data_IF_643791556564
#
_entry.id   IF_643791556564
#
_cell.length_a   1.000
_cell.length_b   1.000
_cell.length_c   1.000
_cell.angle_alpha   90.00
_cell.angle_beta   90.00
_cell.angle_gamma   90.00
#
_symmetry.space_group_name_H-M   'P 1'
#
loop_
_entity.id
_entity.type
_entity.pdbx_description
1 polymer ?
#
# COMPACT_ATOMS: atom_id res chain seq x y z
N UNK A 1 11.39 10.60 19.76
CA UNK A 1 10.20 9.84 19.96
C UNK A 1 10.07 8.76 21.11
N UNK A 2 8.77 8.28 21.73
CA UNK A 2 8.75 6.79 22.50
C UNK A 2 8.47 6.00 21.72
N UNK A 3 9.52 4.93 21.64
CA UNK A 3 9.28 3.98 20.61
C UNK A 3 8.32 3.00 21.54
N UNK A 4 8.20 2.91 22.56
CA UNK A 4 7.38 2.01 23.51
C UNK A 4 5.28 2.35 23.42
N UNK A 5 5.37 4.02 22.62
CA UNK A 5 3.81 3.85 22.29
C UNK A 5 3.35 3.93 20.79
N UNK A 6 4.90 3.34 19.67
CA UNK A 6 4.15 2.81 18.61
C UNK A 6 3.60 1.35 18.46
N UNK A 7 2.43 1.58 18.75
CA UNK A 7 1.76 0.49 18.28
C UNK A 7 0.93 0.57 16.75
N UNK A 8 1.10 -0.56 16.13
CA UNK A 8 0.93 -0.72 14.88
C UNK A 8 -1.25 -1.41 14.90
N UNK A 9 -1.97 -0.58 14.95
CA UNK A 9 -3.30 -1.54 15.39
C UNK A 9 -4.39 -1.78 14.27
N UNK A 10 -4.81 -2.84 14.03
CA UNK A 10 -5.94 -3.17 13.00
C UNK A 10 -6.85 -2.52 13.07
N UNK A 11 -7.74 -1.83 11.76
CA UNK A 11 -9.12 -2.00 11.48
C UNK A 11 -9.87 -2.16 10.80
N UNK A 12 -11.22 -2.69 10.90
CA UNK A 12 -11.58 -3.44 10.03
C UNK A 12 -11.84 -2.50 8.41
N UNK A 13 -11.73 -3.45 7.44
CA UNK A 13 -11.48 -2.64 5.89
C UNK A 13 -10.43 -1.64 5.98
N UNK A 14 -9.49 -1.88 6.44
CA UNK A 14 -8.21 -1.35 6.35
C UNK A 14 -7.24 -2.22 6.37
N UNK A 15 -6.85 -2.72 4.93
CA UNK A 15 -5.67 -3.75 4.40
C UNK A 15 -4.14 -3.32 4.09
N UNK A 16 -3.60 -2.20 4.14
CA UNK A 16 -2.32 -1.87 3.86
C UNK A 16 -2.03 -1.44 5.13
N UNK A 17 -0.92 -2.65 5.45
CA UNK A 17 0.16 -2.77 6.84
C UNK A 17 0.72 -1.36 6.54
N UNK A 18 1.10 -0.49 5.18
CA UNK A 18 2.07 0.09 5.48
C UNK A 18 1.29 1.45 5.86
N UNK A 19 0.10 1.79 5.16
CA UNK A 19 -0.40 2.84 6.01
C UNK A 19 -1.12 2.84 7.29
N UNK A 20 -1.46 1.50 8.03
CA UNK A 20 -1.08 1.50 9.21
C UNK A 20 0.07 1.45 10.07
N UNK A 21 1.23 0.98 9.39
CA UNK A 21 2.73 1.44 10.12
C UNK A 21 2.72 3.04 9.84
N UNK A 22 2.44 3.96 9.03
CA UNK A 22 2.69 5.15 8.87
C UNK A 22 1.92 5.85 9.98
N UNK A 23 0.62 5.59 9.78
CA UNK A 23 -0.02 5.98 10.73
C UNK A 23 -0.06 6.08 12.24
N UNK A 24 0.02 4.48 12.70
CA UNK A 24 1.15 4.51 14.20
C UNK A 24 2.02 5.45 14.47
N UNK A 25 2.98 5.49 13.69
CA UNK A 25 4.30 6.41 13.78
C UNK A 25 3.83 7.92 13.61
N UNK A 26 3.08 8.28 12.85
CA UNK A 26 3.04 9.96 13.09
C UNK A 26 1.76 10.10 14.02
N UNK A 27 1.15 9.07 14.69
CA UNK A 27 0.05 9.40 15.67
C UNK A 27 1.33 9.24 17.04
N UNK A 28 2.25 8.23 17.38
CA UNK A 28 2.71 8.64 18.10
C UNK A 28 4.15 9.52 18.31
N UNK A 29 4.27 10.09 17.64
CA UNK A 29 4.94 11.42 17.04
C UNK A 29 4.05 12.60 17.41
N UNK A 30 2.72 12.43 18.04
CA UNK A 30 1.81 13.45 17.96
C UNK A 30 1.57 14.39 16.59
N UNK A 31 1.06 13.82 15.48
CA UNK A 31 0.77 13.95 14.69
C UNK A 31 -0.67 13.51 13.97
N UNK A 32 -1.61 14.57 13.89
CA UNK A 32 -2.90 13.82 13.81
C UNK A 32 -3.49 13.97 12.14
N UNK A 33 -3.59 12.85 11.63
CA UNK A 33 -3.29 12.10 10.02
C UNK A 33 -4.24 11.63 10.10
N UNK A 34 -5.45 11.16 9.03
CA UNK A 34 -6.79 10.30 8.51
C UNK A 34 -5.76 9.08 8.34
N UNK A 35 -6.08 8.22 8.38
CA UNK A 35 -6.05 6.80 7.47
C UNK A 35 -6.71 6.91 5.76
N UNK A 36 -7.50 7.56 5.47
CA UNK A 36 -7.98 7.37 4.75
C UNK A 36 -7.29 8.70 3.38
N UNK A 37 -6.86 9.91 4.78
CA UNK A 37 -6.07 10.81 3.97
C UNK A 37 -4.15 10.10 3.43
N UNK A 38 -3.62 9.42 4.58
CA UNK A 38 -2.22 8.91 4.48
C UNK A 38 -2.43 7.64 2.90
N UNK A 39 -3.38 6.94 3.43
CA UNK A 39 -3.81 5.80 1.99
C UNK A 39 -3.93 6.61 0.64
N UNK A 40 -4.77 7.74 0.55
CA UNK A 40 -4.67 8.70 -0.60
C UNK A 40 -3.38 9.21 -0.96
N UNK A 41 -2.79 9.75 0.03
CA UNK A 41 -1.09 10.61 -0.14
C UNK A 41 -0.33 9.32 -0.91
N UNK A 42 -0.16 8.08 0.45
CA UNK A 42 0.49 7.17 -0.53
C UNK A 42 0.36 6.26 -2.01
N UNK A 43 -0.72 6.80 -2.58
CA UNK A 43 -0.98 6.68 -3.84
C UNK A 43 -1.83 5.28 -3.96
N UNK A 44 -2.02 4.58 -2.91
CA UNK A 44 -2.44 3.42 -2.75
C UNK A 44 -4.18 3.18 -2.97
N UNK A 45 -5.13 4.31 -2.97
CA UNK A 45 -6.15 4.57 -2.95
C UNK A 45 -7.12 4.41 -4.23
N UNK A 46 -6.54 4.84 -5.59
CA UNK A 46 -6.17 4.82 -6.70
C UNK A 46 -5.56 3.79 -7.32
N UNK A 47 -4.57 2.97 -6.72
CA UNK A 47 -3.82 2.05 -7.34
C UNK A 47 -4.36 0.21 -7.61
N UNK A 48 -4.18 -0.07 -8.70
CA UNK A 48 -4.47 -1.31 -9.10
C UNK A 48 -3.07 -1.40 -9.68
N UNK A 49 -2.55 -3.30 -9.13
CA UNK A 49 -0.90 -3.16 -9.54
C UNK A 49 -1.21 -5.34 -9.92
N UNK A 50 -0.57 -5.67 -10.81
CA UNK A 50 -0.39 -6.89 -11.20
C UNK A 50 0.82 -6.99 -11.23
N UNK A 51 1.52 -8.15 -10.12
CA UNK A 51 3.22 -8.76 -9.63
C UNK A 51 2.89 -10.14 -11.12
N UNK A 52 4.45 -9.81 -11.93
CA UNK A 52 4.61 -10.76 -12.86
C UNK A 52 4.59 -12.26 -12.58
N UNK A 53 4.21 -13.22 -13.04
CA UNK A 53 3.68 -14.48 -12.44
C UNK A 53 5.33 -14.99 -12.10
N UNK A 54 5.65 -15.63 -11.33
CA UNK A 54 4.44 -17.10 -10.64
C UNK A 54 3.83 -16.12 -9.53
N UNK A 55 3.81 -14.77 -8.76
CA UNK A 55 3.26 -14.33 -8.16
C UNK A 55 1.87 -14.56 -7.43
N UNK A 56 1.20 -14.61 -6.04
CA UNK A 56 -0.19 -14.87 -5.89
C UNK A 56 -0.77 -13.46 -6.18
N UNK A 57 -1.85 -13.34 -6.58
CA UNK A 57 -2.88 -12.40 -7.28
C UNK A 57 -2.96 -11.62 -5.75
N UNK A 58 -3.45 -12.81 -4.57
CA UNK A 58 -3.48 -11.76 -3.31
C UNK A 58 -2.22 -10.79 -2.34
N UNK A 59 -1.40 -11.22 -3.34
CA UNK A 59 0.30 -10.29 -2.86
C UNK A 59 0.51 -9.39 -3.92
N UNK A 60 -0.04 -8.90 -4.75
CA UNK A 60 -0.15 -8.09 -5.71
C UNK A 60 0.21 -6.38 -4.93
N UNK A 61 -0.64 -6.85 -4.21
CA UNK A 61 -1.27 -4.72 -3.54
C UNK A 61 0.28 -4.57 -2.49
N UNK A 62 0.82 -5.77 -2.20
CA UNK A 62 2.27 -5.57 -1.21
C UNK A 62 3.45 -4.66 -2.16
N UNK A 63 3.80 -5.13 -3.44
CA UNK A 63 4.60 -4.81 -4.13
C UNK A 63 4.68 -3.38 -4.11
N UNK A 64 5.58 -2.64 -3.99
CA UNK A 64 5.79 -1.25 -4.16
C UNK A 64 4.70 0.06 -3.72
N UNK A 65 4.75 -0.73 -2.53
CA UNK A 65 3.54 0.27 -1.74
C UNK A 65 4.64 1.31 -1.14
N UNK A 66 5.45 1.44 -0.71
CA UNK A 66 6.90 2.32 -0.41
C UNK A 66 6.93 3.66 -1.52
N UNK A 67 6.47 3.45 -2.89
CA UNK A 67 6.72 3.81 -3.89
C UNK A 67 6.72 5.60 -3.47
N UNK A 68 5.65 5.79 -2.87
CA UNK A 68 5.64 7.45 -2.37
C UNK A 68 5.71 7.78 -1.00
N UNK A 69 6.39 6.62 -0.43
CA UNK A 69 6.44 6.53 1.10
C UNK A 69 7.42 8.44 1.85
N UNK A 70 8.51 7.98 0.95
CA UNK A 70 9.80 9.07 1.72
C UNK A 70 9.10 10.50 1.31
N UNK A 71 8.42 11.03 -0.09
CA UNK A 71 7.37 11.91 -0.08
C UNK A 71 6.47 12.42 0.79
N UNK A 72 5.78 10.91 1.40
CA UNK A 72 4.27 10.86 1.96
C UNK A 72 4.73 11.34 3.03
N UNK A 73 5.81 10.70 3.87
CA UNK A 73 6.24 11.03 5.04
C UNK A 73 7.23 12.53 5.58
N UNK A 74 7.33 13.17 4.43
CA UNK A 74 8.29 14.44 4.23
C UNK A 74 6.74 15.80 4.41
N UNK A 75 5.66 14.82 3.98
CA UNK A 75 4.54 16.35 4.43
C UNK A 75 4.30 16.66 5.21
N UNK A 76 3.93 15.29 6.24
CA UNK A 76 4.16 15.43 7.68
C UNK A 76 5.08 15.20 8.39
N UNK A 77 6.21 15.95 8.14
CA UNK A 77 7.19 16.57 8.78
C UNK A 77 8.54 15.66 9.08
N UNK A 78 8.27 14.29 8.69
CA UNK A 78 9.00 12.93 8.93
C UNK A 78 10.01 12.70 7.92
N UNK A 79 11.65 11.97 8.27
CA UNK A 79 12.50 12.19 7.71
C UNK A 79 12.96 10.79 7.01
N UNK A 80 12.17 10.13 6.22
CA UNK A 80 12.58 8.44 6.28
C UNK A 80 14.03 8.79 5.19
N UNK A 81 14.80 7.78 6.16
CA UNK A 81 16.15 7.41 5.30
C UNK A 81 15.91 6.22 5.02
N UNK A 82 16.32 5.73 3.21
CA UNK A 82 16.12 4.14 3.82
C UNK A 82 18.05 3.38 3.50
N UNK A 83 17.63 2.22 4.32
CA UNK A 83 18.59 1.55 4.58
C UNK A 83 19.73 0.74 3.46
N UNK A 84 18.63 1.06 2.24
CA UNK A 84 19.80 0.85 0.85
C UNK A 84 18.46 0.85 -0.53
N UNK A 85 18.74 1.47 -1.83
CA UNK A 85 17.75 1.45 -2.68
C UNK A 85 16.80 0.37 -2.36
N UNK A 86 15.81 0.56 -3.14
CA UNK A 86 14.58 -0.48 -3.36
C UNK A 86 15.19 -1.40 -4.75
N UNK A 87 15.64 -1.06 -5.31
CA UNK A 87 16.11 -2.02 -6.47
C UNK A 87 16.88 -3.29 -6.03
N UNK A 88 17.76 -2.79 -4.80
CA UNK A 88 18.49 -3.81 -3.96
C UNK A 88 18.36 -5.21 -3.55
N UNK A 89 16.85 -4.87 -3.24
CA UNK A 89 16.24 -6.29 -2.82
C UNK A 89 15.85 -7.53 -3.33
N UNK A 90 15.65 -6.75 -4.79
CA UNK A 90 14.91 -7.16 -5.86
C UNK A 90 16.21 -8.84 -5.83
N UNK A 91 15.19 -9.94 -5.77
CA UNK A 91 15.29 -11.06 -5.86
C UNK A 91 16.65 -11.71 -4.84
N UNK A 92 16.51 -11.14 -3.70
CA UNK A 92 17.73 -11.80 -2.26
C UNK A 92 17.02 -12.48 -2.05
N UNK A 93 15.38 -12.74 -2.17
CA UNK A 93 14.67 -13.74 -1.07
C UNK A 93 15.02 -14.97 -1.09
N UNK A 94 16.36 -15.97 -1.71
CA UNK A 94 16.87 -17.10 -1.70
C UNK A 94 18.12 -17.26 -1.23
N UNK A 95 18.60 -16.01 -0.94
CA UNK A 95 20.17 -15.94 -0.99
C UNK A 95 20.92 -15.95 0.42
N UNK A 96 21.23 -17.31 0.66
CA UNK A 96 21.68 -16.92 2.19
C UNK A 96 22.75 -15.86 2.63
N UNK A 97 23.61 -14.90 1.33
CA UNK A 97 24.33 -13.99 1.41
C UNK A 97 23.56 -12.98 1.73
N UNK A 98 22.97 -12.85 1.49
CA UNK A 98 21.55 -11.66 2.14
C UNK A 98 21.21 -11.66 3.64
N UNK A 99 20.92 -12.58 3.99
CA UNK A 99 21.18 -13.33 5.72
C UNK A 99 21.95 -12.63 6.29
N UNK A 100 23.14 -12.75 5.63
CA UNK A 100 25.10 -12.76 6.46
C UNK A 100 25.08 -11.26 5.83
N UNK A 101 24.47 -10.28 5.05
CA UNK A 101 24.83 -9.13 4.68
C UNK A 101 23.95 -8.14 5.53
N UNK A 102 22.35 -8.77 5.77
CA UNK A 102 21.82 -8.15 7.16
C UNK A 102 22.19 -8.09 7.95
N UNK A 103 22.68 -9.01 8.90
CA UNK A 103 23.26 -9.10 9.90
C UNK A 103 24.72 -8.92 10.00
N UNK A 104 25.34 -8.23 9.24
CA UNK A 104 26.95 -7.49 9.21
C UNK A 104 26.39 -6.41 8.89
N UNK A 105 25.60 -5.82 8.29
CA UNK A 105 25.48 -4.50 7.48
C UNK A 105 24.24 -3.14 8.55
N UNK A 106 23.12 -4.29 8.34
CA UNK A 106 22.14 -3.57 8.51
C UNK A 106 21.55 -3.56 10.15
N UNK A 107 21.57 -5.12 10.21
CA UNK A 107 21.54 -4.55 12.39
C UNK A 107 21.99 -3.88 12.74
N UNK A 108 23.80 -3.45 12.86
CA UNK A 108 24.11 -2.63 13.65
C UNK A 108 23.58 -0.98 13.23
N UNK A 109 23.30 -0.70 12.02
CA UNK A 109 22.28 0.69 11.91
C UNK A 109 21.15 0.65 12.23
N UNK A 110 20.91 -0.29 12.37
CA UNK A 110 19.02 -0.17 12.91
C UNK A 110 19.06 -0.33 14.29
N UNK A 111 20.23 -1.27 15.42
CA UNK A 111 20.27 -0.96 16.52
C UNK A 111 20.83 0.46 16.83
N UNK A 112 22.01 1.14 16.11
CA UNK A 112 22.18 2.15 16.15
C UNK A 112 20.68 3.38 16.08
N UNK A 113 19.98 3.43 15.32
CA UNK A 113 18.90 4.36 15.58
C UNK A 113 18.08 3.93 16.49
N UNK A 114 17.83 2.62 16.79
CA UNK A 114 17.22 2.90 18.02
C UNK A 114 17.22 3.03 19.38
N UNK A 115 18.89 2.86 19.41
CA UNK A 115 19.85 4.10 20.50
C UNK A 115 19.30 5.32 20.91
N UNK A 116 19.50 5.78 19.92
CA UNK A 116 18.84 7.24 19.23
C UNK A 116 17.39 7.62 19.47
N UNK A 117 16.95 6.45 19.77
CA UNK A 117 15.39 6.63 19.96
C UNK A 117 13.95 7.01 18.36
N UNK A 118 15.12 6.73 17.27
CA UNK A 118 14.75 6.59 16.09
C UNK A 118 13.88 5.04 15.92
N UNK A 119 13.07 5.14 14.80
CA UNK A 119 12.17 3.62 14.99
C UNK A 119 12.17 3.32 13.63
N UNK A 120 12.44 2.07 12.66
CA UNK A 120 12.46 1.31 11.78
C UNK A 120 11.21 1.06 11.27
N UNK A 121 11.03 1.60 9.97
CA UNK A 121 10.01 1.01 9.44
C UNK A 121 10.51 -0.56 8.46
N UNK A 122 9.67 -1.63 8.21
CA UNK A 122 10.49 -2.70 8.07
C UNK A 122 9.10 -3.65 7.28
N UNK A 123 9.51 -4.38 5.97
CA UNK A 123 8.81 -4.92 4.98
C UNK A 123 9.15 -6.24 5.16
N UNK A 124 8.32 -7.28 5.18
CA UNK A 124 8.57 -8.93 5.51
C UNK A 124 9.40 -9.15 6.78
N UNK A 125 9.70 -10.20 6.87
CA UNK A 125 11.06 -10.83 7.79
C UNK A 125 10.18 -10.85 9.08
N UNK A 126 8.75 -11.05 9.10
CA UNK A 126 8.10 -10.71 10.59
C UNK A 126 7.53 -12.52 10.45
N UNK A 127 7.31 -12.92 11.66
CA UNK A 127 6.31 -14.44 11.71
C UNK A 127 5.25 -14.50 10.97
N UNK A 128 4.76 -15.72 10.40
CA UNK A 128 3.36 -16.06 10.38
C UNK A 128 2.34 -15.64 9.19
N UNK A 129 1.37 -14.86 9.60
CA UNK A 129 0.21 -14.40 8.96
C UNK A 129 1.35 -13.12 8.74
N UNK A 130 1.96 -12.30 9.82
CA UNK A 130 2.83 -11.16 9.42
C UNK A 130 3.50 -10.80 8.46
N UNK A 131 4.11 -11.90 7.99
CA UNK A 131 5.32 -11.95 6.88
C UNK A 131 5.39 -11.60 6.05
N UNK A 132 4.30 -10.46 5.15
CA UNK A 132 4.48 -9.64 4.31
C UNK A 132 3.77 -8.38 5.13
N UNK A 133 3.66 -8.07 5.80
CA UNK A 133 3.49 -6.87 6.50
C UNK A 133 4.35 -5.93 6.07
N UNK A 134 4.03 -4.79 6.30
CA UNK A 134 5.05 -3.86 6.95
C UNK A 134 4.45 -3.89 8.40
N UNK A 135 5.95 -3.46 9.63
CA UNK A 135 5.59 -2.85 10.87
C UNK A 135 6.66 -1.71 11.09
N UNK A 136 6.63 -2.13 12.30
CA UNK A 136 7.80 -0.94 12.63
C UNK A 136 8.51 -1.73 14.29
N UNK A 137 9.70 -1.52 13.58
CA UNK A 137 10.69 -1.88 14.55
C UNK A 137 10.98 -1.02 15.54
N UNK A 138 10.98 -1.39 17.07
CA UNK A 138 10.99 -0.93 18.12
C UNK A 138 11.99 -0.79 19.40
N UNK A 139 12.24 -2.12 19.11
CA UNK A 139 13.03 -2.75 20.50
C UNK A 139 14.59 -3.78 20.15
N UNK A 140 15.31 -3.94 20.66
CA UNK A 140 15.89 -4.81 20.15
C UNK A 140 16.84 -5.36 21.90
N UNK A 141 16.53 -6.65 21.44
CA UNK A 141 16.94 -7.57 22.82
C UNK A 141 18.66 -7.60 23.30
N UNK A 142 19.00 -6.81 24.06
CA UNK A 142 20.24 -6.71 24.64
C UNK A 142 21.16 -8.36 24.69
N UNK A 143 20.36 -9.53 25.01
CA UNK A 143 21.21 -10.37 24.61
C UNK A 143 21.11 -11.35 23.51
N UNK A 144 20.42 -10.91 22.38
CA UNK A 144 20.19 -11.75 21.12
C UNK A 144 20.75 -10.86 19.95
N UNK A 145 20.70 -11.10 18.88
CA UNK A 145 20.54 -10.38 17.34
C UNK A 145 19.50 -10.30 17.00
N UNK A 146 18.38 -10.09 18.65
CA UNK A 146 16.88 -10.45 18.01
C UNK A 146 16.30 -9.07 17.69
N UNK A 147 16.07 -8.07 16.74
CA UNK A 147 15.08 -7.45 16.48
C UNK A 147 13.63 -7.05 16.85
N UNK A 148 13.06 -6.37 17.43
CA UNK A 148 11.50 -6.74 17.73
C UNK A 148 10.60 -5.31 17.34
N UNK A 149 9.46 -5.64 16.82
CA UNK A 149 8.48 -4.80 16.88
C UNK A 149 6.91 -4.94 16.44
N UNK A 150 6.35 -4.16 16.34
CA UNK A 150 4.80 -4.30 16.11
C UNK A 150 4.32 -4.29 14.57
N UNK A 151 3.44 -5.37 14.21
CA UNK A 151 3.05 -5.31 12.96
C UNK A 151 0.99 -5.31 12.84
N UNK A 152 0.60 -4.59 12.28
CA UNK A 152 -0.80 -4.97 11.90
C UNK A 152 -1.58 -6.48 12.23
N UNK A 153 -0.82 -7.65 11.76
CA UNK A 153 -0.87 -8.98 12.04
C UNK A 153 -1.09 -9.79 13.74
N UNK A 154 0.08 -8.43 14.22
CA UNK A 154 0.53 -8.79 15.67
C UNK A 154 -0.30 -8.67 16.86
N UNK A 155 -1.64 -7.63 15.98
CA UNK A 155 -2.51 -6.71 17.05
C UNK A 155 -2.43 -6.15 18.33
N UNK A 156 -1.08 -5.39 18.03
CA UNK A 156 -0.63 -4.81 19.22
C UNK A 156 0.52 -5.18 19.71
N UNK A 157 0.83 -6.53 20.00
CA UNK A 157 1.94 -7.32 20.58
C UNK A 157 3.05 -7.00 19.55
N UNK A 158 4.13 -6.77 20.63
CA UNK A 158 5.55 -6.70 20.16
C UNK A 158 6.08 -8.06 19.49
N UNK A 159 6.62 -8.88 17.99
CA UNK A 159 6.84 -9.96 17.66
C UNK A 159 8.43 -9.47 17.48
N UNK A 160 8.96 -10.62 17.57
CA UNK A 160 10.34 -10.49 16.49
C UNK A 160 10.43 -10.46 15.13
N UNK A 161 11.38 -9.60 14.69
CA UNK A 161 11.89 -9.87 13.32
C UNK A 161 12.87 -11.30 13.09
N UNK A 162 12.21 -12.17 12.23
CA UNK A 162 12.70 -13.45 12.20
C UNK A 162 13.81 -13.31 11.10
N UNK A 163 13.38 -12.72 10.20
CA UNK A 163 14.11 -13.02 8.49
C UNK A 163 14.67 -11.49 8.23
N UNK A 164 15.19 -11.16 7.27
CA UNK A 164 15.55 -10.14 6.36
C UNK A 164 14.25 -9.58 6.17
N UNK A 165 14.13 -7.97 6.31
CA UNK A 165 13.29 -7.46 5.86
C UNK A 165 13.78 -6.72 4.74
N UNK A 166 12.74 -7.23 3.20
CA UNK A 166 13.49 -6.50 2.34
C UNK A 166 13.71 -5.09 2.12
N UNK A 167 13.11 -4.55 2.65
CA UNK A 167 13.10 -2.63 2.86
C UNK A 167 12.89 -2.08 4.22
N UNK A 168 13.76 -1.16 4.20
CA UNK A 168 13.66 -0.75 5.68
C UNK A 168 13.86 1.07 5.43
N UNK A 169 13.31 1.50 6.69
CA UNK A 169 13.58 2.83 6.85
C UNK A 169 13.43 3.79 7.86
N UNK A 170 14.64 4.06 8.07
CA UNK A 170 14.74 4.68 9.56
C UNK A 170 14.71 6.11 9.37
N UNK A 171 13.42 6.30 10.80
CA UNK A 171 12.79 7.82 10.97
C UNK A 171 13.71 8.11 11.66
N UNK A 172 14.73 9.13 11.21
CA UNK A 172 15.85 10.41 11.33
C UNK A 172 15.47 11.28 12.33
N UNK A 173 14.22 12.36 11.90
CA UNK A 173 13.45 13.25 12.36
C UNK A 173 12.19 12.99 11.85
N UNK A 174 11.39 13.81 12.81
CA UNK A 174 10.07 14.08 13.00
C UNK A 174 9.66 15.50 13.41
N UNK A 175 9.34 16.54 12.44
CA UNK A 175 9.19 17.74 12.53
C UNK A 175 7.77 18.27 12.20
N UNK A 176 6.78 18.09 13.45
CA UNK A 176 5.13 17.80 12.66
C UNK A 176 4.76 19.64 11.93
N UNK A 177 4.01 18.65 10.75
CA UNK A 177 3.80 20.24 10.09
C UNK A 177 2.00 19.97 9.69
N UNK A 178 1.00 21.05 9.90
CA UNK A 178 0.01 21.14 9.86
C UNK A 178 -0.38 20.93 8.27
N UNK A 179 -0.91 19.71 7.75
CA UNK A 179 -0.87 20.12 6.52
C UNK A 179 -2.34 20.65 5.89
N UNK A 180 -2.49 21.83 4.67
CA UNK A 180 -3.94 22.40 4.29
C UNK A 180 -4.21 20.83 3.51
N UNK A 181 -5.61 20.59 3.65
CA UNK A 181 -6.32 19.86 2.69
C UNK A 181 -5.96 19.90 1.81
N UNK A 182 -5.71 21.26 0.52
CA UNK A 182 -5.83 21.01 -0.62
C UNK A 182 -4.27 20.20 -1.05
N UNK A 183 -3.21 20.24 -0.56
CA UNK A 183 -1.93 20.06 -0.48
C UNK A 183 -1.81 18.70 -0.56
N UNK A 184 -2.61 17.96 0.65
CA UNK A 184 -2.90 16.44 0.02
C UNK A 184 -3.76 15.75 -0.98
N UNK A 185 -4.78 16.85 -1.13
CA UNK A 185 -5.79 16.58 -2.73
C UNK A 185 -4.63 16.52 -3.50
N UNK A 186 -4.12 17.72 -3.69
CA UNK A 186 -3.41 18.09 -4.70
C UNK A 186 -2.48 16.75 -5.25
N UNK A 187 -1.63 15.88 -4.00
CA UNK A 187 -0.73 15.12 -4.09
C UNK A 187 -1.03 13.77 -4.80
N UNK A 188 -2.50 13.54 -4.05
CA UNK A 188 -2.90 12.49 -4.29
C UNK A 188 -3.49 12.17 -5.79
N UNK A 189 -4.14 13.83 -6.49
CA UNK A 189 -4.32 13.35 -8.20
C UNK A 189 -3.61 13.31 -8.80
N UNK A 190 -2.01 13.57 -8.16
CA UNK A 190 -1.23 13.53 -9.29
C UNK A 190 -0.45 11.97 -9.03
N UNK A 191 -0.37 11.85 -7.73
CA UNK A 191 0.23 9.98 -7.76
C UNK A 191 -0.99 8.96 -8.55
N UNK A 192 -2.40 9.33 -8.27
CA UNK A 192 -3.34 8.36 -8.85
C UNK A 192 -3.10 8.55 -11.00
N UNK A 193 -3.05 10.12 -10.76
CA UNK A 193 -2.63 10.11 -12.59
C UNK A 193 -1.51 9.49 -12.94
N UNK A 194 -0.60 9.37 -12.39
CA UNK A 194 1.34 8.79 -13.03
C UNK A 194 1.06 7.47 -12.61
N UNK A 195 0.18 6.83 -11.42
CA UNK A 195 -0.42 5.28 -11.66
C UNK A 195 -0.91 4.79 -12.39
N UNK A 196 -1.71 5.66 -13.12
CA UNK A 196 -2.66 5.03 -14.66
C UNK A 196 -2.16 5.22 -15.67
N UNK A 197 -1.05 6.05 -15.53
CA UNK A 197 -0.55 6.57 -17.03
C UNK A 197 0.53 6.20 -17.70
N UNK A 198 1.71 5.27 -16.52
CA UNK A 198 2.47 4.96 -16.64
C UNK A 198 2.47 3.29 -17.56
N UNK A 199 2.68 3.73 -18.64
CA UNK A 199 2.62 2.53 -20.03
C UNK A 199 3.63 1.58 -19.64
N UNK A 200 3.26 0.51 -19.02
CA UNK A 200 3.69 -0.50 -19.22
C UNK A 200 5.06 -1.50 -18.70
N UNK A 201 5.93 -0.94 -17.57
CA UNK A 201 6.40 -1.77 -16.69
C UNK A 201 7.02 -0.39 -16.13
N UNK A 202 6.14 -0.09 -14.45
CA UNK A 202 6.58 1.13 -14.36
C UNK A 202 7.53 1.16 -12.68
N UNK A 203 7.09 -0.05 -12.03
CA UNK A 203 8.04 -0.03 -10.64
C UNK A 203 8.09 -1.70 -10.62
N UNK A 204 9.88 -2.63 -10.33
CA UNK A 204 10.36 -3.16 -9.98
C UNK A 204 9.38 -4.67 -11.05
N UNK A 205 9.01 -3.91 -12.44
CA UNK A 205 8.57 -4.95 -13.17
C UNK A 205 7.06 -5.16 -13.14
N UNK A 206 6.57 -4.24 -11.94
CA UNK A 206 5.24 -4.55 -11.87
C UNK A 206 4.30 -3.42 -13.17
N UNK A 207 3.09 -3.96 -13.36
CA UNK A 207 1.97 -3.45 -13.94
C UNK A 207 0.96 -2.42 -13.17
N UNK A 208 0.76 -1.21 -13.69
CA UNK A 208 -0.03 -0.73 -12.48
C UNK A 208 -1.55 -0.15 -14.12
N UNK A 209 -2.14 0.26 -13.26
CA UNK A 209 -3.66 1.27 -13.52
C UNK A 209 -4.58 0.05 -14.50
N UNK A 210 -5.10 0.76 -15.81
CA UNK A 210 -5.94 -0.23 -16.82
C UNK A 210 -5.13 -1.64 -17.44
N UNK A 211 -3.71 -1.75 -17.10
CA UNK A 211 -2.86 -2.35 -17.71
C UNK A 211 -2.77 -3.85 -16.31
N UNK A 212 -2.95 -3.38 -14.93
CA UNK A 212 -3.44 -4.36 -14.36
C UNK A 212 -4.56 -4.69 -14.44
N UNK A 213 -5.71 -4.26 -14.51
CA UNK A 213 -6.60 -5.40 -15.15
C UNK A 213 -6.95 -6.13 -15.96
N UNK A 214 -6.22 -5.36 -17.28
CA UNK A 214 -6.11 -6.61 -18.33
C UNK A 214 -5.31 -8.10 -17.87
N UNK A 215 -4.24 -7.68 -16.66
CA UNK A 215 -3.55 -8.86 -16.48
C UNK A 215 -4.13 -9.67 -15.38
N UNK A 216 -4.62 -9.53 -14.64
CA UNK A 216 -5.71 -10.05 -13.49
C UNK A 216 -6.83 -10.64 -14.59
N UNK A 217 -7.59 -9.72 -15.55
CA UNK A 217 -8.84 -10.76 -16.52
C UNK A 217 -7.86 -11.90 -17.39
N UNK A 218 -6.50 -11.44 -17.56
CA UNK A 218 -5.93 -12.76 -18.01
C UNK A 218 -5.79 -13.78 -17.24
N UNK A 219 -5.14 -13.64 -15.60
CA UNK A 219 -4.92 -14.72 -14.79
C UNK A 219 -6.19 -15.53 -14.42
N UNK A 220 -7.39 -14.94 -14.40
CA UNK A 220 -8.84 -15.47 -13.73
C UNK A 220 -9.14 -16.29 -15.31
N UNK A 221 -8.65 -15.91 -16.05
CA UNK A 221 -9.18 -17.14 -17.53
C UNK A 221 -8.13 -17.97 -17.78
N UNK A 222 -7.01 -17.87 -17.51
CA UNK A 222 -5.61 -18.70 -17.63
C UNK A 222 -5.35 -19.88 -16.53
N UNK A 223 -6.19 -20.47 -15.96
CA UNK A 223 -6.11 -21.17 -15.07
C UNK A 223 -4.67 -21.07 -13.88
N UNK A 224 -4.02 -20.46 -13.89
CA UNK A 224 -2.82 -20.56 -12.93
C UNK A 224 -2.88 -20.46 -11.96
N UNK A 225 -2.18 -21.26 -11.33
CA UNK A 225 -1.41 -22.42 -9.93
C UNK A 225 -1.45 -21.12 -9.07
N UNK A 226 -1.35 -20.99 -8.00
CA UNK A 226 -1.04 -19.72 -7.10
C UNK A 226 -0.07 -21.25 -6.86
N UNK A 227 1.35 -20.31 -6.30
CA UNK A 227 2.43 -21.17 -5.85
C UNK A 227 2.08 -21.53 -3.95
N UNK A 228 1.50 -20.05 -3.91
CA UNK A 228 1.35 -20.20 -2.60
C UNK A 228 0.26 -21.44 -1.74
N UNK A 229 -0.47 -21.44 -2.56
CA UNK A 229 -1.52 -22.73 -2.17
C UNK A 229 -1.77 -23.74 -2.91
N UNK A 230 -0.86 -23.88 -4.18
CA UNK A 230 -0.85 -25.28 -4.82
C UNK A 230 -2.20 -25.24 -5.95
N UNK A 231 -3.21 -24.61 -5.57
CA UNK A 231 -4.40 -25.13 -5.80
C UNK A 231 -4.74 -23.76 -7.18
N UNK A 232 -5.93 -24.02 -7.81
CA UNK A 232 -6.29 -22.70 -8.47
C UNK A 232 -7.55 -22.58 -7.82
N UNK A 233 -7.34 -21.70 -6.64
CA UNK A 233 -8.22 -21.47 -6.04
C UNK A 233 -9.03 -19.81 -5.90
N UNK A 234 -10.02 -19.50 -6.38
CA UNK A 234 -10.64 -18.57 -6.03
C UNK A 234 -10.26 -17.33 -4.48
N UNK A 235 -9.94 -17.89 -4.25
CA UNK A 235 -9.48 -17.31 -2.75
C UNK A 235 -8.85 -16.04 -2.91
N UNK A 236 -7.79 -16.24 -3.70
CA UNK A 236 -6.60 -15.24 -3.84
C UNK A 236 -7.02 -14.46 -4.64
N UNK A 237 -7.88 -14.58 -5.64
CA UNK A 237 -8.84 -13.37 -5.88
C UNK A 237 -9.86 -12.93 -5.58
N UNK A 238 -10.26 -13.29 -4.63
CA UNK A 238 -11.12 -12.71 -4.12
C UNK A 238 -10.40 -12.04 -2.56
N UNK A 239 -9.65 -12.73 -2.45
CA UNK A 239 -8.81 -11.64 -1.76
C UNK A 239 -8.13 -10.15 -1.90
N UNK A 240 -7.66 -10.73 -3.84
CA UNK A 240 -7.12 -8.92 -4.30
C UNK A 240 -8.68 -8.32 -4.37
N UNK A 241 -10.17 -8.76 -4.95
CA UNK A 241 -10.67 -8.30 -4.73
C UNK A 241 -11.35 -7.21 -3.38
N UNK A 242 -11.09 -7.85 -2.10
CA UNK A 242 -11.54 -7.47 -1.00
C UNK A 242 -10.28 -6.12 -1.25
N UNK A 243 -8.98 -6.22 -1.27
CA UNK A 243 -7.70 -5.44 -1.57
C UNK A 243 -8.33 -4.13 -1.73
N UNK A 244 -8.80 -4.05 -3.52
CA UNK A 244 -9.54 -3.27 -4.36
C UNK A 244 -10.45 -2.45 -4.01
N UNK A 245 -11.62 -3.24 -3.21
CA UNK A 245 -13.05 -2.41 -2.50
C UNK A 245 -12.48 -1.58 -0.98
N UNK A 246 -11.62 -2.04 -0.79
CA UNK A 246 -10.58 -1.21 0.68
C UNK A 246 -10.31 -0.02 -0.17
N UNK A 247 -9.09 -0.25 -0.70
CA UNK A 247 -8.75 1.39 -1.36
C UNK A 247 -9.96 1.69 -1.85
N UNK A 248 -10.85 1.29 -2.45
CA UNK A 248 -11.46 2.12 -3.39
C UNK A 248 -12.65 2.92 -2.55
N UNK A 249 -12.84 2.25 -1.61
CA UNK A 249 -13.80 3.22 -0.08
C UNK A 249 -12.89 3.76 0.38
N UNK A 250 -11.46 3.83 0.84
CA UNK A 250 -10.46 4.98 1.56
C UNK A 250 -10.95 6.28 0.35
N UNK A 251 -10.80 5.92 -0.95
CA UNK A 251 -10.99 6.89 -1.85
C UNK A 251 -12.19 7.30 -2.35
N UNK A 252 -13.19 6.80 -1.85
CA UNK A 252 -14.49 7.01 -1.68
C UNK A 252 -14.65 8.59 -0.13
N UNK A 253 -14.69 7.57 0.68
CA UNK A 253 -14.06 8.89 2.06
C UNK A 253 -13.60 9.86 2.09
N UNK A 254 -12.31 9.56 1.25
CA UNK A 254 -11.38 11.04 1.21
C UNK A 254 -11.76 12.02 0.19
N UNK A 255 -12.37 11.76 -0.79
CA UNK A 255 -12.92 12.51 -1.97
C UNK A 255 -14.28 13.17 -1.09
N UNK A 256 -15.05 12.27 -0.54
CA UNK A 256 -16.45 13.05 0.35
C UNK A 256 -15.63 13.82 1.10
N UNK A 257 -15.08 13.87 2.01
CA UNK A 257 -13.96 14.88 2.75
C UNK A 257 -13.76 15.86 2.27
N UNK A 258 -13.01 15.76 1.55
CA UNK A 258 -12.51 16.97 1.00
C UNK A 258 -13.12 17.61 -0.48
N UNK A 259 -14.56 17.28 -0.51
CA UNK A 259 -15.48 17.89 -1.61
C UNK A 259 -15.86 18.95 -1.59
N UNK A 260 -16.29 19.56 -0.09
CA UNK A 260 -16.52 21.00 0.13
C UNK A 260 -15.62 21.68 0.26
N UNK A 261 -14.77 21.88 -0.11
CA UNK A 261 -13.19 22.70 0.09
C UNK A 261 -12.77 22.96 -1.26
N UNK A 262 -13.84 22.19 -2.40
CA UNK A 262 -13.73 22.60 -4.15
C UNK A 262 -14.63 23.59 -4.88
N UNK A 263 -13.87 24.45 -5.63
CA UNK A 263 -14.95 25.44 -6.15
C UNK A 263 -15.82 24.60 -7.12
N UNK A 264 -17.04 25.19 -7.70
CA UNK A 264 -18.09 24.06 -8.26
C UNK A 264 -17.45 23.58 -9.62
N UNK A 265 -16.15 23.92 -10.33
CA UNK A 265 -15.68 23.16 -11.56
C UNK A 265 -14.89 22.29 -11.22
N UNK A 266 -14.06 22.16 -10.22
CA UNK A 266 -13.62 20.77 -9.36
C UNK A 266 -14.42 19.61 -8.93
N UNK A 267 -16.02 20.35 -8.14
CA UNK A 267 -16.73 19.25 -7.43
C UNK A 267 -17.41 18.37 -8.44
N UNK A 268 -17.50 18.77 -9.96
CA UNK A 268 -18.41 17.63 -11.27
C UNK A 268 -17.03 16.46 -11.00
N UNK A 269 -15.45 16.86 -11.53
CA UNK A 269 -15.12 15.46 -11.57
C UNK A 269 -14.78 14.70 -10.28
N UNK A 270 -14.54 15.79 -8.97
CA UNK A 270 -14.76 14.50 -7.77
C UNK A 270 -16.02 13.60 -7.78
N UNK A 271 -17.59 14.52 -8.19
CA UNK A 271 -18.38 14.04 -8.04
C UNK A 271 -18.22 12.43 -9.08
N UNK A 272 -17.69 12.23 -10.55
CA UNK A 272 -17.53 11.19 -11.36
C UNK A 272 -16.98 10.73 -10.50
N UNK A 273 -15.88 10.99 -9.85
CA UNK A 273 -14.50 9.57 -9.50
C UNK A 273 -15.40 9.24 -8.10
N UNK A 274 -15.61 9.53 -7.45
CA UNK A 274 -16.68 9.12 -6.13
C UNK A 274 -17.96 8.53 -7.13
N UNK A 275 -18.55 8.63 -7.77
CA UNK A 275 -19.51 7.31 -8.89
C UNK A 275 -18.76 6.39 -8.82
N UNK A 276 -17.49 6.98 -9.50
CA UNK A 276 -16.70 5.39 -10.05
C UNK A 276 -16.62 4.02 -9.15
N UNK A 277 -15.84 5.07 -7.71
CA UNK A 277 -15.13 4.17 -7.15
C UNK A 277 -16.80 3.21 -6.31
N UNK A 278 -17.70 4.07 -6.25
CA UNK A 278 -18.72 3.41 -5.71
C UNK A 278 -18.96 2.10 -6.70
N UNK A 279 -19.10 2.08 -7.98
CA UNK A 279 -19.48 1.26 -9.04
C UNK A 279 -18.49 0.22 -8.90
N UNK A 280 -17.44 0.63 -8.63
CA UNK A 280 -16.03 -0.47 -8.48
C UNK A 280 -16.36 -1.54 -7.48
N UNK A 281 -16.54 -0.72 -5.86
CA UNK A 281 -16.68 -1.33 -4.59
C UNK A 281 -18.28 -1.93 -4.71
N UNK A 282 -19.35 -1.62 -5.63
CA UNK A 282 -20.49 -2.36 -5.65
C UNK A 282 -20.46 -4.15 -6.53
N UNK A 283 -19.51 -3.67 -7.90
CA UNK A 283 -19.47 -4.68 -8.87
C UNK A 283 -18.68 -5.85 -7.89
N UNK A 284 -17.35 -5.56 -7.24
CA UNK A 284 -16.59 -6.53 -6.87
C UNK A 284 -17.18 -7.10 -5.52
N UNK A 285 -17.55 -6.20 -4.73
CA UNK A 285 -18.64 -6.50 -3.33
C UNK A 285 -19.44 -8.35 -3.40
N UNK A 286 -20.85 -7.85 -4.90
CA UNK A 286 -21.11 -8.61 -5.41
C UNK A 286 -20.71 -9.98 -5.43
N UNK A 287 -19.42 -10.17 -5.88
CA UNK A 287 -18.83 -11.13 -6.50
C UNK A 287 -18.00 -11.67 -4.83
N UNK A 288 -17.59 -10.94 -3.93
CA UNK A 288 -16.88 -11.19 -2.68
C UNK A 288 -18.06 -12.05 -1.51
N UNK A 289 -18.87 -11.66 -1.70
CA UNK A 289 -20.22 -12.01 -0.81
C UNK A 289 -21.16 -13.62 -1.64
N UNK A 290 -20.90 -13.29 -2.84
CA UNK A 290 -21.11 -14.64 -3.60
C UNK A 290 -20.23 -15.88 -4.03
N UNK A 291 -18.93 -15.63 -4.15
CA UNK A 291 -18.38 -16.92 -3.90
C UNK A 291 -17.80 -17.54 -2.46
N UNK A 292 -17.65 -16.91 -1.03
CA UNK A 292 -17.47 -17.09 -0.14
C UNK A 292 -18.11 -18.82 0.44
N UNK A 293 -19.09 -18.92 -0.34
CA UNK A 293 -20.22 -20.18 -0.23
C UNK A 293 -19.40 -21.14 -0.70
N UNK A 294 -19.02 -20.93 -2.08
CA UNK A 294 -18.52 -21.38 -3.25
C UNK A 294 -17.17 -22.31 -3.18
N UNK A 295 -17.06 -23.38 -2.36
CA UNK A 295 -16.23 -24.23 -1.76
C UNK A 295 -15.73 -25.38 -2.86
N UNK A 296 -15.84 -25.30 -4.38
CA UNK A 296 -15.78 -25.47 -5.24
C UNK A 296 -15.20 -24.85 -6.87
N UNK A 297 -14.67 -25.76 -7.82
CA UNK A 297 -14.07 -24.97 -9.40
C UNK A 297 -15.67 -24.96 -9.90
N UNK A 298 -16.57 -24.54 -9.73
CA UNK A 298 -17.50 -24.37 -10.26
C UNK A 298 -17.27 -23.30 -11.63
N UNK A 299 -17.41 -23.62 -12.47
CA UNK A 299 -17.26 -22.63 -13.50
C UNK A 299 -17.89 -21.18 -13.26
N UNK A 300 -18.91 -21.33 -12.87
CA UNK A 300 -19.72 -20.01 -12.51
C UNK A 300 -19.22 -18.74 -11.39
N UNK A 301 -17.99 -19.07 -10.63
CA UNK A 301 -17.17 -18.42 -10.24
C UNK A 301 -16.12 -17.82 -11.27
N UNK A 302 -16.10 -17.88 -12.15
CA UNK A 302 -15.14 -17.63 -12.73
C UNK A 302 -15.27 -16.33 -13.67
N UNK A 303 -17.28 -16.58 -14.18
CA UNK A 303 -17.95 -16.06 -14.72
C UNK A 303 -18.00 -15.11 -14.57
N UNK A 304 -18.38 -14.81 -12.85
CA UNK A 304 -18.98 -13.93 -12.34
C UNK A 304 -17.68 -12.69 -11.90
N UNK A 305 -16.60 -13.35 -11.80
CA UNK A 305 -15.42 -12.87 -11.58
C UNK A 305 -14.75 -12.13 -12.55
N UNK A 306 -15.08 -12.75 -13.71
CA UNK A 306 -14.77 -11.95 -14.96
C UNK A 306 -15.38 -10.73 -15.60
N UNK A 307 -16.79 -10.62 -15.24
CA UNK A 307 -17.55 -10.01 -15.28
C UNK A 307 -17.65 -8.75 -14.27
N UNK A 308 -17.24 -9.34 -13.16
CA UNK A 308 -16.91 -7.87 -12.06
C UNK A 308 -15.80 -7.23 -12.15
N UNK A 309 -14.28 -7.72 -12.59
CA UNK A 309 -13.43 -7.52 -12.52
C UNK A 309 -13.68 -6.88 -13.92
N UNK A 310 -14.12 -6.50 -14.88
CA UNK A 310 -14.43 -6.07 -16.30
C UNK A 310 -15.22 -4.89 -16.31
N UNK A 311 -16.11 -5.07 -15.26
CA UNK A 311 -16.82 -3.91 -14.82
C UNK A 311 -16.34 -2.98 -13.69
N UNK A 312 -15.94 -3.57 -13.04
CA UNK A 312 -14.72 -2.34 -11.93
C UNK A 312 -13.56 -1.92 -12.47
N UNK A 313 -13.05 -2.53 -13.74
CA UNK A 313 -12.00 -1.92 -14.65
C UNK A 313 -12.56 -0.72 -15.33
N UNK A 314 -13.71 -0.86 -16.03
CA UNK A 314 -14.27 0.47 -16.60
C UNK A 314 -14.58 1.15 -15.78
N UNK A 315 -15.11 1.16 -14.79
CA UNK A 315 -15.76 2.35 -13.70
C UNK A 315 -14.30 2.94 -13.14
N UNK A 316 -13.13 2.33 -13.00
CA UNK A 316 -12.04 3.06 -12.55
C UNK A 316 -11.32 3.35 -13.50
N UNK A 317 -11.38 3.26 -14.78
CA UNK A 317 -11.15 4.15 -15.97
C UNK A 317 -12.06 5.29 -16.17
N UNK A 318 -12.80 5.22 -15.92
CA UNK A 318 -13.82 6.61 -15.54
C UNK A 318 -13.35 7.61 -14.43
N UNK A 319 -13.35 6.87 -13.41
CA UNK A 319 -12.31 7.59 -12.00
C UNK A 319 -11.06 8.62 -13.11
N UNK A 320 -10.53 7.59 -13.36
CA UNK A 320 -8.88 8.40 -13.77
C UNK A 320 -9.09 9.15 -14.75
N UNK A 321 -10.30 9.17 -16.04
CA UNK A 321 -10.44 9.87 -16.78
C UNK A 321 -11.07 11.40 -16.44
N UNK A 322 -11.65 11.50 -15.64
CA UNK A 322 -12.33 12.52 -14.50
C UNK A 322 -11.42 13.20 -13.85
N UNK A 323 -10.22 12.39 -13.37
CA UNK A 323 -9.05 12.73 -12.74
C UNK A 323 -8.08 13.83 -13.29
N UNK A 324 -7.76 13.24 -14.72
CA UNK A 324 -7.24 13.65 -16.25
C UNK A 324 -7.55 15.07 -16.16
N UNK A 325 -9.24 15.13 -16.73
CA UNK A 325 -9.90 16.63 -16.86
C UNK A 325 -9.85 17.51 -15.30
N UNK A 326 -9.07 17.16 -14.66
CA UNK A 326 -8.91 17.99 -13.45
C UNK A 326 -8.13 19.06 -14.06
N UNK A 327 -8.66 20.11 -13.65
CA UNK A 327 -7.70 21.83 -14.06
C UNK A 327 -6.70 21.29 -13.20
N UNK A 328 -5.18 21.34 -13.68
CA UNK A 328 -4.43 21.21 -12.86
C UNK A 328 -3.98 22.62 -11.79
N UNK A 329 -4.34 22.10 -10.80
CA UNK A 329 -4.14 23.27 -9.43
C UNK A 329 -2.24 23.75 -9.87
N UNK A 330 -2.28 24.50 -10.90
CA UNK A 330 -0.52 25.10 -11.27
C UNK A 330 0.48 24.19 -10.97
N UNK A 331 0.80 23.52 -12.58
CA UNK A 331 1.50 22.56 -12.50
C UNK A 331 3.15 23.38 -12.28
N UNK A 332 3.27 24.56 -11.75
CA UNK A 332 4.32 25.10 -11.65
C UNK A 332 4.77 25.07 -10.26
N UNK A 333 3.65 24.82 -8.87
CA UNK A 333 3.68 25.08 -7.82
C UNK A 333 4.36 24.13 -7.17
N UNK A 334 4.94 22.79 -7.77
CA UNK A 334 5.69 21.72 -7.34
C UNK A 334 6.96 21.77 -7.12
N UNK A 335 7.55 22.77 -7.76
CA UNK A 335 9.35 22.18 -7.33
C UNK A 335 9.64 22.81 -6.55
N UNK A 336 9.55 22.69 -5.24
CA UNK A 336 10.85 23.11 -4.16
C UNK A 336 11.71 21.65 -3.51
N UNK A 337 11.46 20.09 -4.43
CA UNK A 337 12.10 19.43 -3.34
C UNK A 337 12.75 18.80 -3.90
N UNK A 338 12.99 18.84 -4.56
CA UNK A 338 14.38 18.38 -5.34
C UNK A 338 15.43 19.14 -4.86
N UNK A 339 16.48 18.86 -3.60
CA UNK A 339 18.18 18.65 -2.88
C UNK A 339 18.79 17.85 -3.00
#
# INVERSE_FOLDING_TARGET
MNLATLVVHDAPSQFSSLTHSLFALLRGSGIDASYDDLHAALGLSFRMVAAPPPTCPAQWFTYGEDLYLEDTAALYGVQLRPLHPRAAAAGLDDYDAYRQHFLASYVPLIRTALAHDQAVLAWRGWPDAGANDWGIVTTHHHFGMELAGTTVSAHGHVVPLLDPPHQCYVVEQVDPRQLRPLDILSITVARAIECSSSSGESIDKMVVGPAAWNAWLERVGNRVTCPAIGHHGPACHIHLARIIIAARESALRFFQFHRDELGPQRRTAFDTVIDACGRTVTALRRIVNRALPMSGESPEWRELLLYAAETAGAADADALRALHEWPACDRNRTAPWST
#
